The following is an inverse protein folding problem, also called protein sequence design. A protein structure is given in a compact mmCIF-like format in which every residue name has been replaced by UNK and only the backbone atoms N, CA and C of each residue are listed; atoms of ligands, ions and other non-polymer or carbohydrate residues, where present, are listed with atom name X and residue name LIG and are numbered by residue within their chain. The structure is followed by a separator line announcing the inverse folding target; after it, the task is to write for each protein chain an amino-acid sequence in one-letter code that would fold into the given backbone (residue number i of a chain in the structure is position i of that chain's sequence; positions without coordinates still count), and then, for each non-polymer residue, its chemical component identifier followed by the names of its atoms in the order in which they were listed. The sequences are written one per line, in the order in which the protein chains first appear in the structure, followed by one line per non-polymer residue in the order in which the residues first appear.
data_IF_731593675270
#
_entry.id   IF_731593675270
#
_cell.length_a   1.000
_cell.length_b   1.000
_cell.length_c   1.000
_cell.angle_alpha   90.00
_cell.angle_beta   90.00
_cell.angle_gamma   90.00
#
_symmetry.space_group_name_H-M   'P 1'
#
loop_
_entity.id
_entity.type
_entity.pdbx_description
1 polymer ?
#
# COMPACT_ATOMS: atom_id res chain seq x y z
N UNK A 1 -27.68 0.40 -1.51
CA UNK A 1 -26.03 0.92 -1.34
C UNK A 1 -25.21 1.40 -2.30
N UNK A 2 -25.77 0.81 -4.08
CA UNK A 2 -24.90 0.87 -5.41
C UNK A 2 -24.90 2.74 -5.21
N UNK A 3 -26.30 2.91 -5.29
CA UNK A 3 -25.88 4.52 -5.79
C UNK A 3 -25.69 5.59 -4.81
N UNK A 4 -25.62 4.88 -3.85
CA UNK A 4 -24.64 6.56 -3.12
C UNK A 4 -23.28 6.02 -3.24
N UNK A 5 -22.88 5.24 -3.55
CA UNK A 5 -21.37 5.09 -3.82
C UNK A 5 -21.25 5.41 -5.30
N UNK A 6 -21.74 5.26 -6.40
CA UNK A 6 -21.66 5.51 -7.82
C UNK A 6 -21.51 7.23 -7.41
N UNK A 7 -22.79 8.14 -6.98
CA UNK A 7 -22.89 9.80 -6.47
C UNK A 7 -21.44 10.10 -5.63
N UNK A 8 -20.85 9.04 -4.75
CA UNK A 8 -19.40 9.47 -3.84
C UNK A 8 -18.19 9.19 -5.07
N UNK A 9 -18.48 8.20 -6.09
CA UNK A 9 -17.56 8.09 -6.76
C UNK A 9 -17.03 9.30 -8.25
N UNK A 10 -18.37 9.87 -8.34
CA UNK A 10 -19.15 10.71 -9.31
C UNK A 10 -18.36 12.17 -8.92
N UNK A 11 -19.00 12.65 -7.70
CA UNK A 11 -18.20 13.56 -7.46
C UNK A 11 -16.46 13.79 -7.04
N UNK A 12 -15.67 12.23 -6.48
CA UNK A 12 -14.74 11.85 -6.41
C UNK A 12 -13.50 11.98 -7.67
N UNK A 13 -14.28 11.34 -8.66
CA UNK A 13 -13.53 11.67 -9.83
C UNK A 13 -14.26 13.32 -10.39
N UNK A 14 -14.96 13.66 -10.25
CA UNK A 14 -14.33 15.24 -10.67
C UNK A 14 -13.63 15.67 -10.22
N UNK A 15 -13.03 16.16 -8.81
CA UNK A 15 -11.78 16.21 -8.41
C UNK A 15 -10.52 15.66 -8.57
N UNK A 16 -10.42 14.21 -8.79
CA UNK A 16 -9.40 13.74 -9.49
C UNK A 16 -9.57 12.72 -10.11
N UNK A 17 -9.59 13.52 -11.29
CA UNK A 17 -10.29 12.78 -12.78
C UNK A 17 -9.45 11.27 -13.32
N UNK A 18 -7.93 11.08 -12.63
CA UNK A 18 -7.22 10.06 -12.99
C UNK A 18 -7.67 8.91 -12.25
N UNK A 19 -8.72 9.16 -11.06
CA UNK A 19 -9.22 7.60 -10.02
C UNK A 19 -9.84 7.15 -10.93
N UNK A 20 -10.72 7.86 -12.09
CA UNK A 20 -11.76 7.24 -12.89
C UNK A 20 -11.91 5.78 -13.65
N UNK A 21 -12.03 4.86 -13.29
CA UNK A 21 -11.90 3.18 -14.48
C UNK A 21 -12.25 3.78 -15.09
N UNK A 22 -11.07 2.61 -15.72
CA UNK A 22 -10.94 2.23 -17.68
C UNK A 22 -10.94 0.89 -17.81
N UNK A 23 -11.57 0.84 -19.05
CA UNK A 23 -11.12 -0.52 -19.40
C UNK A 23 -9.72 -0.78 -19.96
N UNK A 24 -8.88 -1.34 -19.33
CA UNK A 24 -7.36 -1.25 -19.94
C UNK A 24 -7.43 -1.83 -20.87
N UNK A 25 -7.76 -2.68 -21.72
CA UNK A 25 -8.33 -2.50 -23.56
C UNK A 25 -8.58 -1.62 -24.12
N UNK A 26 -9.68 -1.01 -23.79
CA UNK A 26 -10.26 -0.27 -24.79
C UNK A 26 -10.51 1.28 -24.56
N UNK A 27 -9.68 1.40 -23.56
CA UNK A 27 -10.02 2.87 -23.12
C UNK A 27 -11.12 3.19 -22.28
N UNK A 28 -12.36 2.67 -22.45
CA UNK A 28 -13.35 3.22 -22.25
C UNK A 28 -13.82 3.22 -20.81
N UNK A 29 -14.48 4.25 -19.99
CA UNK A 29 -15.21 4.58 -19.13
C UNK A 29 -16.04 3.21 -18.55
N UNK A 30 -15.63 2.55 -17.65
CA UNK A 30 -16.43 1.65 -16.32
C UNK A 30 -17.33 2.54 -15.83
N UNK A 31 -17.72 3.59 -16.06
CA UNK A 31 -18.98 4.48 -15.11
C UNK A 31 -18.43 4.61 -13.88
N UNK A 32 -18.80 4.70 -12.53
CA UNK A 32 -18.73 5.24 -11.21
C UNK A 32 -18.92 4.17 -10.09
N UNK A 33 -19.20 3.22 -10.68
CA UNK A 33 -20.09 1.99 -9.61
C UNK A 33 -18.57 1.72 -8.45
N UNK A 34 -16.58 1.82 -9.39
CA UNK A 34 -15.60 1.62 -8.53
C UNK A 34 -15.03 2.42 -9.77
N UNK A 35 -13.90 2.86 -9.17
CA UNK A 35 -12.74 3.54 -9.40
C UNK A 35 -11.47 2.65 -9.16
N UNK A 36 -10.31 3.05 -9.80
CA UNK A 36 -9.05 2.89 -9.13
C UNK A 36 -8.37 2.74 -7.80
N UNK A 37 -9.12 4.33 -7.70
CA UNK A 37 -8.71 4.68 -5.67
C UNK A 37 -9.59 3.46 -4.93
N UNK A 38 -10.24 2.68 -5.59
CA UNK A 38 -11.35 2.03 -4.51
C UNK A 38 -10.25 0.16 -4.61
N UNK A 39 -9.17 0.04 -5.40
CA UNK A 39 -8.54 -0.75 -5.94
C UNK A 39 -7.14 -0.73 -4.21
N UNK A 40 -7.25 0.15 -4.10
CA UNK A 40 -5.74 0.54 -2.85
C UNK A 40 -6.37 -0.12 -1.56
N UNK A 41 -5.77 -1.06 -1.45
CA UNK A 41 -5.81 -1.85 0.35
C UNK A 41 -6.37 -1.03 1.32
N UNK A 42 -7.10 -1.13 1.80
CA UNK A 42 -8.16 0.04 2.82
C UNK A 42 -7.19 0.48 3.74
N UNK A 43 -6.41 -0.18 4.42
CA UNK A 43 -5.26 0.44 5.23
C UNK A 43 -4.91 1.71 4.83
N UNK A 44 -3.80 1.64 3.50
CA UNK A 44 -3.08 2.33 2.85
C UNK A 44 -4.15 3.42 2.43
N UNK A 45 -5.57 3.10 1.74
CA UNK A 45 -6.07 4.12 1.22
C UNK A 45 -6.84 5.08 2.57
N UNK A 46 -6.82 4.60 3.91
CA UNK A 46 -7.20 5.15 5.05
C UNK A 46 -5.58 5.78 5.15
N UNK A 47 -4.61 5.15 5.39
CA UNK A 47 -4.02 6.09 5.93
C UNK A 47 -3.04 7.60 4.84
N UNK A 48 -2.97 7.14 3.90
CA UNK A 48 -2.62 8.37 2.78
C UNK A 48 -3.47 8.57 1.57
N UNK A 49 -4.17 7.49 1.25
CA UNK A 49 -5.22 7.78 -0.59
C UNK A 49 -5.14 9.11 -0.53
N UNK A 50 -5.70 9.94 0.48
CA UNK A 50 -6.05 11.32 0.27
C UNK A 50 -4.90 12.33 -0.49
N UNK A 51 -3.80 11.93 0.66
CA UNK A 51 -2.51 12.81 0.04
C UNK A 51 -2.05 11.99 -1.14
N UNK A 52 -1.93 10.79 -1.42
CA UNK A 52 -1.33 10.43 -2.79
C UNK A 52 -2.32 10.96 -4.07
N UNK A 53 -3.58 11.70 -3.73
CA UNK A 53 -4.58 11.54 -4.88
C UNK A 53 -4.19 13.34 -5.19
N UNK A 54 -3.51 14.42 -3.68
CA UNK A 54 -3.47 15.37 -3.76
C UNK A 54 -2.28 15.48 -4.30
N UNK A 55 -0.84 14.71 -4.37
CA UNK A 55 0.28 14.96 -4.85
C UNK A 55 0.47 14.35 -6.52
N UNK A 56 -0.32 13.31 -6.66
CA UNK A 56 -0.59 13.08 -8.28
C UNK A 56 -0.96 14.31 -8.81
N UNK A 57 -2.55 14.86 -8.69
CA UNK A 57 -2.60 16.09 -8.96
C UNK A 57 -1.49 17.42 -8.45
N UNK A 58 -0.79 17.70 -8.33
CA UNK A 58 0.13 18.32 -8.31
C UNK A 58 1.23 18.11 -9.28
N UNK A 59 1.69 16.65 -9.41
CA UNK A 59 2.76 16.49 -9.71
C UNK A 59 1.97 16.87 -11.70
N UNK A 60 0.81 16.17 -11.71
CA UNK A 60 0.49 16.61 -13.18
C UNK A 60 0.48 17.97 -13.47
N UNK A 61 0.18 18.52 -12.60
CA UNK A 61 0.41 20.65 -13.12
C UNK A 61 1.53 20.30 -13.68
N UNK A 62 2.80 20.12 -12.70
CA UNK A 62 3.89 20.39 -12.95
C UNK A 62 4.55 19.26 -14.30
N UNK A 63 3.84 17.98 -14.56
CA UNK A 63 4.27 18.01 -15.87
C UNK A 63 3.37 18.87 -17.05
N UNK A 64 2.24 19.13 -16.98
CA UNK A 64 1.79 20.38 -17.88
C UNK A 64 2.93 21.12 -17.70
N UNK A 65 3.55 22.11 -17.11
CA UNK A 65 4.57 23.32 -16.81
C UNK A 65 5.57 22.53 -17.11
N UNK A 66 6.18 21.54 -17.22
CA UNK A 66 7.36 21.19 -17.85
C UNK A 66 7.30 20.97 -19.49
N UNK A 67 6.17 20.21 -20.05
CA UNK A 67 6.20 19.90 -21.46
C UNK A 67 5.42 21.12 -22.12
N UNK A 68 5.27 22.05 -21.64
CA UNK A 68 4.24 23.35 -22.11
C UNK A 68 3.02 22.74 -23.05
N UNK A 69 2.40 21.72 -22.55
CA UNK A 69 1.33 21.11 -23.24
C UNK A 69 0.11 21.22 -22.51
N UNK A 70 -1.38 21.28 -22.43
CA UNK A 70 -2.24 20.93 -22.19
C UNK A 70 -2.95 19.63 -21.99
N UNK A 71 -2.34 18.75 -21.50
CA UNK A 71 -1.91 17.14 -21.74
C UNK A 71 -3.23 16.71 -20.53
N UNK A 72 -4.29 16.22 -21.53
CA UNK A 72 -5.43 15.38 -21.10
C UNK A 72 -5.01 14.09 -19.44
N UNK A 73 -5.49 13.87 -18.65
CA UNK A 73 -5.43 12.93 -17.25
C UNK A 73 -4.53 11.55 -17.92
N UNK A 74 -5.57 11.60 -19.11
CA UNK A 74 -5.51 10.09 -19.71
C UNK A 74 -3.63 9.42 -20.42
N UNK A 75 -3.74 11.16 -20.51
CA UNK A 75 -2.30 11.02 -21.31
C UNK A 75 -0.92 11.19 -20.82
N UNK A 76 -1.28 11.55 -19.39
CA UNK A 76 -0.38 11.70 -17.76
C UNK A 76 -0.48 10.89 -17.26
N UNK A 77 -1.43 10.18 -16.99
CA UNK A 77 -1.88 8.31 -16.10
C UNK A 77 -2.65 8.07 -16.71
N UNK A 78 -2.46 6.10 -16.95
CA UNK A 78 -3.00 5.31 -17.00
C UNK A 78 -2.37 4.24 -16.40
N UNK A 79 -3.34 3.51 -15.56
CA UNK A 79 -3.29 2.63 -14.16
C UNK A 79 -3.71 1.28 -15.46
N UNK A 80 -2.54 0.39 -14.88
CA UNK A 80 -2.95 -0.88 -15.33
C UNK A 80 -3.09 -2.24 -14.14
N UNK A 81 -2.71 -1.62 -13.01
CA UNK A 81 -2.90 -2.34 -11.60
C UNK A 81 -2.28 -1.61 -10.15
N UNK A 82 -3.29 -2.10 -9.37
CA UNK A 82 -3.32 -1.56 -8.02
C UNK A 82 -3.36 -3.00 -7.34
N UNK A 83 -2.58 -3.12 -6.38
CA UNK A 83 -2.15 -4.11 -5.60
C UNK A 83 -0.78 -4.03 -4.46
N UNK A 84 -1.71 -5.19 -3.73
CA UNK A 84 -0.80 -5.65 -2.71
C UNK A 84 0.71 -6.50 -3.22
N UNK A 85 1.85 -6.64 -3.29
CA UNK A 85 2.35 -7.89 -3.33
C UNK A 85 3.71 -7.84 -2.48
N UNK A 86 4.08 -8.75 -1.81
CA UNK A 86 5.51 -8.80 -0.96
C UNK A 86 5.49 -7.67 0.23
N UNK A 87 3.76 -7.31 1.04
CA UNK A 87 3.52 -6.57 1.79
C UNK A 87 3.71 -4.60 1.15
N UNK A 88 3.86 -4.87 0.14
CA UNK A 88 4.01 -3.26 -0.07
C UNK A 88 3.31 -3.23 -1.36
N UNK A 89 2.47 -1.76 -1.51
CA UNK A 89 1.81 -1.34 -2.94
C UNK A 89 2.63 -1.01 -4.31
N UNK A 90 1.57 -1.69 -4.84
CA UNK A 90 2.07 -1.73 -6.40
C UNK A 90 1.28 -0.98 -6.99
N UNK A 91 2.08 0.34 -7.54
CA UNK A 91 1.05 1.40 -8.64
C UNK A 91 1.11 1.38 -9.77
N UNK A 92 1.26 -0.18 -10.66
CA UNK A 92 1.63 0.16 -11.87
C UNK A 92 0.97 0.96 -13.04
N UNK A 93 1.64 1.59 -13.99
CA UNK A 93 1.08 2.79 -14.46
C UNK A 93 1.56 3.29 -15.33
N UNK A 94 1.22 3.68 -16.32
CA UNK A 94 2.09 4.31 -17.44
C UNK A 94 1.91 6.28 -16.91
N UNK A 95 2.72 6.54 -16.81
CA UNK A 95 2.29 8.04 -15.85
C UNK A 95 3.87 8.84 -16.93
N UNK A 96 3.36 10.13 -16.61
CA UNK A 96 4.74 11.27 -16.95
C UNK A 96 5.59 11.19 -15.46
N UNK A 97 6.77 11.52 -15.91
CA UNK A 97 8.23 11.53 -14.61
C UNK A 97 7.49 11.78 -13.61
N UNK A 98 7.12 13.04 -13.25
CA UNK A 98 6.60 13.67 -12.13
C UNK A 98 5.25 12.98 -10.96
N UNK A 99 4.81 12.14 -11.87
CA UNK A 99 3.83 11.45 -11.51
C UNK A 99 4.21 10.28 -11.42
N UNK A 100 5.27 9.53 -12.11
CA UNK A 100 6.18 8.09 -11.23
C UNK A 100 6.49 8.53 -10.17
N UNK A 101 7.33 9.68 -10.25
CA UNK A 101 8.05 10.12 -8.64
C UNK A 101 7.36 9.70 -8.19
N UNK A 102 5.93 10.68 -8.18
CA UNK A 102 4.93 10.50 -6.67
C UNK A 102 4.30 8.67 -6.68
N UNK A 103 4.40 7.95 -7.66
CA UNK A 103 4.02 6.73 -7.23
C UNK A 103 5.00 5.83 -6.76
N UNK A 104 6.25 6.25 -7.10
CA UNK A 104 6.97 5.39 -6.22
C UNK A 104 7.26 5.53 -4.98
N UNK A 105 7.41 6.98 -4.39
CA UNK A 105 7.16 7.01 -3.26
C UNK A 105 6.16 6.52 -2.18
N UNK A 106 5.05 6.04 -2.56
CA UNK A 106 3.96 6.07 -2.02
C UNK A 106 3.91 4.57 -2.23
N UNK A 107 4.49 3.72 -3.08
CA UNK A 107 4.81 2.63 -2.62
C UNK A 107 5.79 1.99 -2.06
N UNK A 108 7.29 2.52 -1.81
CA UNK A 108 7.85 2.97 -0.92
C UNK A 108 7.09 3.09 0.97
N UNK A 109 6.25 4.50 0.99
CA UNK A 109 5.67 4.50 2.20
C UNK A 109 4.92 4.10 2.75
N UNK A 110 3.93 2.82 1.49
CA UNK A 110 3.50 1.51 2.18
C UNK A 110 3.69 0.95 3.05
N UNK A 111 4.98 0.26 3.41
CA UNK A 111 5.55 -0.07 4.01
C UNK A 111 5.71 -0.03 5.66
N UNK A 112 5.32 1.41 5.66
CA UNK A 112 5.30 1.91 6.78
C UNK A 112 4.23 2.19 7.53
N UNK A 113 3.38 1.62 6.76
CA UNK A 113 1.50 1.28 7.46
C UNK A 113 0.87 0.00 7.39
N UNK A 114 -0.08 -0.48 8.08
CA UNK A 114 -0.33 -1.54 8.19
C UNK A 114 -1.41 -1.76 7.26
N UNK A 115 -1.72 -2.57 6.31
CA UNK A 115 -2.55 -3.09 5.22
C UNK A 115 -3.81 -2.88 5.33
N UNK A 116 -3.92 -3.30 6.49
CA UNK A 116 -5.73 -3.86 7.02
C UNK A 116 -6.33 -2.36 7.09
N UNK A 117 -5.59 -1.77 8.36
CA UNK A 117 -5.74 -0.67 9.05
C UNK A 117 -5.74 0.61 8.97
N UNK A 118 -4.49 0.88 8.75
CA UNK A 118 -3.86 2.00 7.91
C UNK A 118 -2.98 2.27 9.23
N UNK A 119 -2.82 1.85 10.42
CA UNK A 119 -1.91 2.38 11.54
C UNK A 119 -0.73 2.00 11.19
N UNK A 120 0.05 3.04 11.74
CA UNK A 120 1.85 2.97 11.58
C UNK A 120 1.88 1.14 11.91
N UNK A 121 2.48 0.32 11.02
CA UNK A 121 3.15 -0.90 11.04
C UNK A 121 4.54 -0.85 11.58
N UNK A 122 4.09 -2.16 12.19
CA UNK A 122 5.24 -2.54 13.94
C UNK A 122 5.83 -4.08 13.52
N UNK A 123 5.63 -5.07 12.26
CA UNK A 123 5.31 -5.96 12.49
C UNK A 123 5.23 -6.37 10.97
N UNK A 124 6.41 -7.75 10.63
CA UNK A 124 6.36 -8.33 8.79
C UNK A 124 6.11 -9.09 8.74
N UNK A 125 5.11 -10.16 8.85
CA UNK A 125 4.74 -11.86 8.72
C UNK A 125 5.81 -12.57 8.00
N UNK A 126 6.31 -13.21 7.77
CA UNK A 126 6.85 -14.33 7.59
C UNK A 126 6.29 -15.32 6.33
N UNK A 127 6.40 -15.72 5.58
CA UNK A 127 6.17 -16.22 4.54
C UNK A 127 5.24 -15.50 3.51
N UNK A 128 3.33 -15.40 3.72
CA UNK A 128 2.97 -14.49 3.03
C UNK A 128 3.90 -13.11 3.85
N UNK A 129 4.11 -12.50 3.10
CA UNK A 129 4.70 -11.16 3.70
C UNK A 129 3.64 -10.03 3.91
N UNK A 130 3.16 -9.30 4.68
CA UNK A 130 2.16 -8.02 5.19
C UNK A 130 3.04 -7.14 6.46
N UNK A 131 2.85 -5.93 6.36
CA UNK A 131 3.04 -5.17 7.39
C UNK A 131 1.80 -4.93 8.24
N UNK A 132 2.46 -4.76 9.54
CA UNK A 132 0.86 -5.37 10.18
C UNK A 132 1.17 -4.36 11.37
N UNK A 133 0.12 -3.40 11.99
CA UNK A 133 0.42 -2.78 13.25
C UNK A 133 -0.14 -3.97 14.20
N UNK A 134 0.54 -3.57 15.74
CA UNK A 134 -0.18 -4.48 16.82
C UNK A 134 -1.63 -5.64 16.76
N UNK A 135 -2.37 -4.23 16.68
CA UNK A 135 -3.63 -5.16 16.37
C UNK A 135 -4.40 -6.15 15.47
N UNK A 136 -4.21 -5.37 14.76
CA UNK A 136 -4.07 -6.41 13.18
C UNK A 136 -3.65 -7.72 13.60
N UNK A 137 -2.39 -7.25 13.58
CA UNK A 137 -1.55 -8.78 14.08
C UNK A 137 -1.67 -9.84 14.74
N UNK A 138 -2.49 -8.89 16.07
CA UNK A 138 -2.86 -10.20 17.30
C UNK A 138 -4.27 -10.57 16.20
N UNK A 139 -5.23 -10.01 15.77
CA UNK A 139 -6.24 -10.30 15.28
C UNK A 139 -5.96 -11.81 14.17
N UNK A 140 -4.46 -11.84 13.49
CA UNK A 140 -4.22 -12.76 12.87
C UNK A 140 -3.94 -14.15 13.14
N UNK A 141 -3.01 -13.68 14.62
CA UNK A 141 -3.15 -14.71 15.01
C UNK A 141 -4.29 -15.44 15.12
N UNK A 142 -5.13 -16.34 14.58
CA UNK A 142 -6.59 -17.01 14.74
C UNK A 142 -6.60 -17.23 16.46
N UNK A 143 -7.66 -17.48 16.76
CA UNK A 143 -7.88 -18.32 17.82
C UNK A 143 -7.88 -19.54 17.82
N UNK A 144 -7.71 -20.14 16.52
CA UNK A 144 -7.19 -21.47 16.17
C UNK A 144 -5.49 -21.56 16.96
N UNK A 145 -4.83 -20.73 16.70
CA UNK A 145 -3.64 -20.74 17.00
C UNK A 145 -3.09 -20.32 18.39
N UNK A 146 -4.33 -19.91 18.97
CA UNK A 146 -4.82 -19.23 20.93
C UNK A 146 -4.91 -20.71 20.92
N UNK A 147 -5.74 -21.04 20.57
CA UNK A 147 -6.97 -22.32 21.12
C UNK A 147 -5.81 -23.88 20.53
N UNK A 148 -4.75 -23.68 19.68
CA UNK A 148 -3.76 -24.42 19.66
C UNK A 148 -2.45 -23.84 20.50
N UNK A 149 -2.97 -23.15 21.70
CA UNK A 149 -1.30 -23.10 22.53
C UNK A 149 -0.49 -24.37 23.40
N UNK A 150 -1.45 -25.32 23.51
CA UNK A 150 -0.74 -26.35 24.00
C UNK A 150 -0.29 -27.22 23.07
N UNK A 151 -0.94 -27.67 22.23
CA UNK A 151 -0.27 -28.18 20.79
C UNK A 151 0.36 -27.36 20.23
N UNK A 152 0.86 -25.97 20.29
CA UNK A 152 1.79 -25.62 19.75
C UNK A 152 3.12 -25.42 20.38
N UNK A 153 2.90 -25.43 21.60
CA UNK A 153 3.56 -25.03 22.77
C UNK A 153 4.28 -26.28 22.72
N UNK A 154 3.67 -27.23 22.56
CA UNK A 154 3.79 -28.61 22.30
C UNK A 154 4.81 -29.26 21.42
N UNK A 155 4.80 -28.60 19.59
CA UNK A 155 5.32 -28.74 18.66
C UNK A 155 6.45 -27.89 18.07
N UNK A 156 6.44 -26.86 19.38
CA UNK A 156 7.50 -26.22 19.12
C UNK A 156 8.93 -26.45 20.00
N UNK A 157 8.35 -27.50 21.11
CA UNK A 157 8.98 -27.81 21.75
C UNK A 157 9.90 -29.47 20.74
N UNK A 158 8.78 -29.55 20.82
CA UNK A 158 9.48 -31.12 19.36
C UNK A 158 10.06 -30.67 18.23
N UNK A 159 10.25 -29.19 17.75
CA UNK A 159 11.20 -28.61 16.77
C UNK A 159 12.34 -28.46 17.51
N UNK A 160 12.28 -28.05 18.94
CA UNK A 160 13.10 -27.44 19.49
C UNK A 160 13.24 -25.52 19.03
N UNK A 161 11.74 -25.34 18.82
CA UNK A 161 11.57 -23.62 18.15
C UNK A 161 11.10 -23.04 19.60
N UNK A 162 11.49 -21.36 20.00
CA UNK A 162 10.65 -20.56 20.65
C UNK A 162 9.63 -20.19 20.52
N UNK A 163 8.68 -19.49 21.06
CA UNK A 163 7.69 -18.31 20.46
C UNK A 163 7.95 -17.22 19.58
N UNK A 164 9.92 -17.17 20.09
CA UNK A 164 10.20 -15.55 19.19
C UNK A 164 10.76 -16.44 17.86
N UNK A 165 10.96 -17.58 17.79
CA UNK A 165 11.54 -18.66 16.34
C UNK A 165 9.54 -18.45 15.16
N UNK A 166 8.46 -17.99 16.19
CA UNK A 166 6.97 -18.13 14.96
C UNK A 166 6.76 -17.12 15.29
N UNK A 167 6.23 -17.09 13.60
CA UNK A 167 7.28 -16.54 13.12
C UNK A 167 8.17 -15.14 13.15
N UNK A 168 9.45 -15.55 12.30
CA UNK A 168 10.13 -14.28 12.37
C UNK A 168 9.67 -12.81 12.11
N UNK A 169 8.96 -12.78 13.38
CA UNK A 169 7.98 -11.27 12.87
C UNK A 169 8.94 -9.83 13.52
N UNK A 170 9.71 -9.15 12.40
CA UNK A 170 10.58 -8.66 12.56
C UNK A 170 8.98 -7.33 13.14
N UNK A 171 10.01 -6.58 14.64
CA UNK A 171 9.49 -5.45 15.27
C UNK A 171 10.33 -4.66 14.62
N UNK A 172 8.49 -3.48 14.11
CA UNK A 172 9.40 -2.26 13.81
C UNK A 172 9.26 -1.28 15.06
N UNK A 173 10.73 -0.64 15.31
CA UNK A 173 10.92 0.12 16.25
C UNK A 173 10.66 1.18 15.44
N UNK A 174 10.37 2.61 16.25
CA UNK A 174 10.06 3.82 15.87
C UNK A 174 11.82 4.39 15.59
N UNK A 175 11.25 4.56 14.25
CA UNK A 175 12.61 5.17 13.64
C UNK A 175 14.14 4.51 13.79
N UNK A 176 13.94 3.10 13.82
CA UNK A 176 15.36 2.28 13.71
C UNK A 176 15.41 1.62 12.57
N UNK A 177 16.47 1.47 12.24
CA UNK A 177 16.30 0.26 11.17
C UNK A 177 15.90 -1.13 11.52
N UNK A 178 15.31 -1.74 10.27
CA UNK A 178 15.56 -3.35 11.00
C UNK A 178 16.58 -4.31 11.24
N UNK A 179 16.48 -4.32 12.53
CA UNK A 179 16.79 -5.21 13.48
C UNK A 179 16.09 -6.96 12.99
N UNK A 180 16.76 -7.24 11.77
CA UNK A 180 16.37 -8.22 10.44
C UNK A 180 17.57 -8.74 10.26
N UNK A 181 17.46 -10.12 10.51
CA UNK A 181 18.05 -11.22 9.46
C UNK A 181 18.03 -11.54 8.39
N UNK A 182 16.49 -11.24 7.90
CA UNK A 182 15.90 -11.18 6.59
C UNK A 182 16.35 -9.54 6.18
N UNK A 183 17.96 -10.55 5.14
CA UNK A 183 17.65 -9.17 4.43
C UNK A 183 16.89 -9.19 2.97
N UNK A 184 15.98 -8.64 3.12
CA UNK A 184 14.51 -8.12 2.16
C UNK A 184 15.21 -7.96 1.00
N UNK A 185 14.96 -8.28 -0.05
CA UNK A 185 15.49 -7.75 -2.13
C UNK A 185 15.92 -6.08 -1.32
N UNK A 186 15.44 -5.33 -0.96
CA UNK A 186 15.35 -4.06 -0.94
C UNK A 186 15.65 -3.29 0.81
N UNK A 187 17.20 -3.34 0.77
CA UNK A 187 18.16 -2.49 1.29
C UNK A 187 17.70 -0.64 1.49
N UNK A 188 16.26 -0.97 1.36
CA UNK A 188 15.47 0.74 1.12
C UNK A 188 16.51 1.20 2.64
N UNK A 189 17.21 1.89 2.80
CA UNK A 189 17.68 3.28 3.14
C UNK A 189 16.82 4.36 4.41
N UNK A 190 16.17 4.00 4.70
CA UNK A 190 14.91 4.53 5.64
C UNK A 190 15.05 6.44 5.74
N UNK A 191 16.31 6.33 5.92
CA UNK A 191 17.32 7.81 6.39
C UNK A 191 16.81 8.49 5.28
N UNK A 192 17.51 7.67 4.14
CA UNK A 192 16.87 8.79 2.84
C UNK A 192 16.25 8.84 2.54
N UNK A 193 14.60 8.03 2.75
CA UNK A 193 13.22 7.70 2.40
C UNK A 193 12.58 9.56 3.00
N UNK A 194 13.22 9.60 4.66
CA UNK A 194 12.47 10.43 5.12
C UNK A 194 13.49 12.18 5.15
N UNK A 195 14.44 12.21 4.41
CA UNK A 195 15.09 13.28 4.78
C UNK A 195 15.93 14.02 6.11
N UNK A 196 15.52 12.94 6.74
CA UNK A 196 16.60 12.96 8.21
C UNK A 196 17.76 12.91 8.27
N UNK A 197 18.16 14.14 7.51
CA UNK A 197 20.01 13.97 7.44
C UNK A 197 19.95 15.71 8.17
#
# INVERSE_FOLDING_TARGET
MQLKNYIKNFFFCLRYPFWRSRNVWTGKSCGYSSTFYDWLPDGWRKAFGKELSRDIKKAGKLSRKRLKKHLSWKNMLSWHDIKSKYGSLRLSAAATEEIQDVLHRYEILSIGYCEICGKPARYVTSGWIEYLCEDCFKSRLSPDIVNCNQSLDQKLKDQRLTIDDIPKICRYKDGQKYDTDIKTQYDIDFEDLWGLK
#
